data_IF_784594163950
#
_entry.id   IF_784594163950
#
_cell.length_a   1.000
_cell.length_b   1.000
_cell.length_c   1.000
_cell.angle_alpha   90.00
_cell.angle_beta   90.00
_cell.angle_gamma   90.00
#
_symmetry.space_group_name_H-M   'P 1'
#
loop_
_entity.id
_entity.type
_entity.pdbx_description
1 polymer ?
#
# COMPACT_ATOMS: atom_id res chain seq x y z
N UNK A 1 -27.30 -37.29 21.97
CA UNK A 1 -28.45 -36.60 20.45
C UNK A 1 -28.84 -35.37 20.96
N UNK A 2 -28.00 -34.78 22.22
CA UNK A 2 -28.75 -32.93 22.70
C UNK A 2 -27.24 -31.95 21.90
N UNK A 3 -25.91 -32.77 21.87
CA UNK A 3 -24.63 -32.10 21.23
C UNK A 3 -24.90 -31.66 20.11
N UNK A 4 -25.14 -32.61 18.89
CA UNK A 4 -24.92 -32.81 17.63
C UNK A 4 -26.37 -31.51 17.10
N UNK A 5 -27.40 -31.07 17.55
CA UNK A 5 -28.05 -30.14 17.21
C UNK A 5 -27.82 -28.66 17.74
N UNK A 6 -26.71 -29.00 19.02
CA UNK A 6 -26.49 -27.88 18.80
C UNK A 6 -24.92 -27.13 17.84
N UNK A 7 -24.54 -28.14 17.31
CA UNK A 7 -23.90 -27.89 17.05
C UNK A 7 -23.95 -27.39 15.12
N UNK A 8 -25.06 -28.11 14.89
CA UNK A 8 -26.21 -27.77 13.65
C UNK A 8 -26.38 -26.28 13.91
N UNK A 9 -26.98 -26.02 14.69
CA UNK A 9 -27.49 -24.73 14.59
C UNK A 9 -26.19 -23.51 14.98
N UNK A 10 -25.34 -24.08 15.71
CA UNK A 10 -24.19 -22.74 15.68
C UNK A 10 -23.44 -22.89 14.02
N UNK A 11 -23.64 -23.91 13.62
CA UNK A 11 -23.19 -24.02 12.13
C UNK A 11 -23.43 -23.22 11.04
N UNK A 12 -25.13 -23.37 11.22
CA UNK A 12 -25.99 -22.95 10.52
C UNK A 12 -25.90 -21.06 10.70
N UNK A 13 -25.84 -20.98 11.97
CA UNK A 13 -25.75 -19.48 12.25
C UNK A 13 -24.32 -18.51 11.78
N UNK A 14 -22.98 -19.33 12.03
CA UNK A 14 -21.90 -18.84 11.75
C UNK A 14 -21.59 -18.78 9.97
N UNK A 15 -22.12 -19.72 9.30
CA UNK A 15 -22.17 -20.29 8.31
C UNK A 15 -23.32 -18.96 7.32
N UNK A 16 -24.18 -19.04 7.78
CA UNK A 16 -25.44 -18.54 6.85
C UNK A 16 -26.36 -17.34 7.60
N UNK A 17 -26.38 -17.55 8.97
CA UNK A 17 -27.27 -16.06 9.63
C UNK A 17 -26.44 -14.74 9.75
N UNK A 18 -25.17 -14.94 10.42
CA UNK A 18 -24.55 -13.82 9.89
C UNK A 18 -24.15 -12.91 8.53
N UNK A 19 -23.71 -13.79 7.75
CA UNK A 19 -23.48 -13.40 6.56
C UNK A 19 -24.28 -12.45 5.50
N UNK A 20 -25.74 -13.18 6.10
CA UNK A 20 -26.82 -12.72 5.18
C UNK A 20 -27.22 -11.49 6.11
N UNK A 21 -27.24 -11.56 7.69
CA UNK A 21 -27.62 -10.22 8.37
C UNK A 21 -26.98 -9.04 7.78
N UNK A 22 -25.29 -9.36 7.82
CA UNK A 22 -24.45 -8.52 6.88
C UNK A 22 -24.38 -8.05 6.04
N UNK A 23 -25.00 -8.54 4.85
CA UNK A 23 -25.84 -8.27 3.63
C UNK A 23 -27.12 -6.55 3.69
N UNK A 24 -27.88 -7.49 4.49
CA UNK A 24 -29.02 -7.03 4.88
C UNK A 24 -28.75 -5.69 5.39
N UNK A 25 -28.03 -5.03 6.42
CA UNK A 25 -27.41 -4.38 6.98
C UNK A 25 -26.72 -3.23 6.18
N UNK A 26 -26.36 -3.52 5.17
CA UNK A 26 -25.52 -2.95 4.12
C UNK A 26 -23.77 -2.93 4.16
N UNK A 27 -23.43 -3.34 5.63
CA UNK A 27 -22.20 -3.51 5.72
C UNK A 27 -20.93 -4.02 5.11
N UNK A 28 -21.58 -5.54 4.53
CA UNK A 28 -20.98 -6.40 3.71
C UNK A 28 -19.46 -6.45 4.45
N UNK A 29 -19.70 -6.50 5.53
CA UNK A 29 -17.85 -6.34 5.98
C UNK A 29 -17.39 -7.61 7.12
N UNK A 30 -18.02 -8.85 6.91
CA UNK A 30 -17.95 -9.51 7.92
C UNK A 30 -17.70 -11.34 7.40
N UNK A 31 -17.54 -11.15 5.90
CA UNK A 31 -17.24 -12.54 5.00
C UNK A 31 -16.99 -12.20 3.79
N UNK A 32 -17.24 -11.29 3.26
CA UNK A 32 -16.31 -11.39 1.44
C UNK A 32 -15.50 -10.21 1.52
N UNK A 33 -15.60 -9.36 2.65
CA UNK A 33 -14.08 -7.95 2.43
C UNK A 33 -13.13 -8.76 2.32
N UNK A 34 -12.45 -9.92 3.06
CA UNK A 34 -11.92 -9.93 3.75
C UNK A 34 -10.40 -10.57 2.24
N UNK A 35 -11.47 -10.99 1.15
CA UNK A 35 -10.70 -10.90 -0.17
C UNK A 35 -10.68 -10.02 -1.06
N UNK A 36 -11.68 -9.38 -0.53
CA UNK A 36 -11.96 -8.20 -1.81
C UNK A 36 -11.32 -6.82 -2.41
N UNK A 37 -10.47 -6.72 -1.25
CA UNK A 37 -9.53 -5.76 -1.13
C UNK A 37 -8.30 -5.80 -1.42
N UNK A 38 -7.89 -6.40 -2.61
CA UNK A 38 -6.49 -7.11 -2.82
C UNK A 38 -6.29 -5.59 -3.70
N UNK A 39 -5.91 -4.62 -3.07
CA UNK A 39 -5.12 -3.45 -3.25
C UNK A 39 -3.74 -3.56 -3.97
N UNK A 40 -3.40 -3.12 -5.12
CA UNK A 40 -2.27 -3.31 -5.70
C UNK A 40 -1.26 -1.85 -5.32
N UNK A 41 -0.37 -2.26 -5.00
CA UNK A 41 0.49 -0.57 -4.65
C UNK A 41 1.59 -0.52 -5.71
N UNK A 42 2.04 0.67 -5.76
CA UNK A 42 3.55 0.75 -6.19
C UNK A 42 3.84 2.42 -5.78
N UNK A 43 5.43 2.24 -5.62
CA UNK A 43 5.75 3.84 -5.17
C UNK A 43 6.39 4.11 -6.18
N UNK A 44 6.14 5.74 -6.67
CA UNK A 44 7.14 6.40 -7.25
C UNK A 44 7.89 7.36 -6.54
N UNK A 45 8.77 7.56 -7.14
CA UNK A 45 10.18 8.61 -6.86
C UNK A 45 10.59 9.53 -7.81
N UNK A 46 10.45 10.54 -7.89
CA UNK A 46 10.72 11.54 -8.64
C UNK A 46 11.68 12.64 -8.55
N UNK A 47 12.92 12.79 -8.23
CA UNK A 47 13.36 13.81 -8.17
C UNK A 47 13.62 14.90 -9.58
N UNK A 48 14.05 16.49 -8.66
CA UNK A 48 13.37 17.73 -9.31
C UNK A 48 15.06 18.17 -9.20
N UNK A 49 15.74 18.54 -10.24
CA UNK A 49 17.17 19.02 -9.85
C UNK A 49 17.44 20.76 -9.96
N UNK A 50 18.26 21.42 -9.86
CA UNK A 50 18.24 22.72 -9.78
C UNK A 50 17.74 23.48 -10.94
N UNK A 51 17.26 22.97 -12.33
CA UNK A 51 16.65 23.49 -13.33
C UNK A 51 15.38 23.13 -13.60
N UNK A 52 14.76 22.53 -12.45
CA UNK A 52 13.30 22.56 -12.48
C UNK A 52 13.01 20.90 -13.25
N UNK A 53 14.01 20.55 -14.00
CA UNK A 53 13.57 19.37 -14.44
C UNK A 53 13.77 17.85 -13.74
N UNK A 54 12.15 17.45 -13.85
CA UNK A 54 12.01 16.12 -13.02
C UNK A 54 12.57 14.93 -13.63
N UNK A 55 13.23 14.01 -12.89
CA UNK A 55 13.51 12.85 -13.42
C UNK A 55 13.06 11.57 -12.39
N UNK A 56 13.34 10.68 -12.86
CA UNK A 56 12.93 9.14 -11.82
C UNK A 56 13.82 8.51 -11.17
N UNK A 57 13.47 8.17 -10.10
CA UNK A 57 14.24 7.62 -9.04
C UNK A 57 14.16 6.28 -8.73
N UNK A 58 14.45 5.35 -8.88
CA UNK A 58 14.57 3.86 -8.87
C UNK A 58 14.24 4.14 -7.41
N UNK A 59 13.33 3.09 -6.96
CA UNK A 59 12.76 2.67 -5.34
C UNK A 59 14.14 1.72 -5.26
N UNK A 60 14.67 0.75 -5.95
CA UNK A 60 15.90 -0.50 -5.87
C UNK A 60 17.21 0.75 -5.35
N UNK A 61 17.16 2.00 -6.21
CA UNK A 61 18.07 2.82 -5.41
C UNK A 61 17.87 3.59 -4.13
N UNK A 62 16.89 3.73 -4.13
CA UNK A 62 16.73 3.81 -2.63
C UNK A 62 16.45 2.95 -1.38
N UNK A 63 16.66 1.86 -1.87
CA UNK A 63 16.08 0.51 -1.14
C UNK A 63 17.91 0.60 -0.46
N UNK A 64 18.88 0.84 -1.23
CA UNK A 64 20.43 0.93 -0.81
C UNK A 64 20.83 1.48 0.60
N UNK A 65 19.78 2.79 0.99
CA UNK A 65 20.25 3.55 2.01
C UNK A 65 18.91 3.44 3.33
N UNK A 66 18.48 2.08 2.99
CA UNK A 66 17.37 1.70 4.09
C UNK A 66 18.26 0.23 4.68
N UNK A 67 17.76 -0.16 5.82
CA UNK A 67 17.78 -1.26 6.33
C UNK A 67 16.48 -1.91 6.31
N UNK A 68 16.95 -3.65 6.59
CA UNK A 68 15.85 -4.72 7.25
C UNK A 68 14.89 -4.52 6.78
N UNK A 69 13.63 -4.33 7.00
CA UNK A 69 12.19 -4.69 6.46
C UNK A 69 11.80 -2.94 5.51
N UNK A 70 12.57 -2.51 5.68
CA UNK A 70 12.63 -1.00 4.53
C UNK A 70 12.91 -1.01 3.56
N UNK A 71 14.00 -1.67 3.69
CA UNK A 71 15.26 -2.40 2.54
C UNK A 71 14.25 -3.43 1.63
N UNK A 72 13.66 -4.59 2.37
CA UNK A 72 12.87 -5.20 1.85
C UNK A 72 11.80 -4.92 0.52
N UNK A 73 10.96 -4.24 1.41
CA UNK A 73 10.01 -3.44 1.08
C UNK A 73 10.41 -2.47 -0.36
N UNK A 74 11.36 -1.47 -0.41
CA UNK A 74 11.54 -0.97 -1.67
C UNK A 74 12.16 -1.73 -2.73
N UNK A 75 12.85 -3.06 -2.43
CA UNK A 75 13.06 -4.15 -3.57
C UNK A 75 11.88 -4.18 -4.46
N UNK A 76 11.80 -3.42 -5.57
CA UNK A 76 11.08 -3.98 -6.36
C UNK A 76 9.64 -3.00 -6.47
N UNK A 77 9.47 -1.79 -5.93
CA UNK A 77 8.04 -1.41 -5.31
C UNK A 77 8.27 0.24 -6.38
N UNK A 78 8.81 0.32 -7.68
CA UNK A 78 8.68 0.69 -8.61
C UNK A 78 7.54 -0.08 -9.48
N UNK A 79 7.45 -1.04 -8.94
CA UNK A 79 5.81 -2.40 -10.05
C UNK A 79 4.79 -2.37 -8.80
N UNK A 80 3.29 -2.43 -9.27
CA UNK A 80 2.53 -3.00 -8.40
C UNK A 80 2.81 -4.55 -7.61
N UNK A 81 2.62 -4.37 -6.36
CA UNK A 81 2.59 -5.33 -6.14
C UNK A 81 1.36 -5.50 -5.07
N UNK A 82 0.47 -6.65 -5.23
CA UNK A 82 -0.06 -6.98 -3.92
C UNK A 82 0.27 -7.23 -2.42
N UNK A 83 -0.34 -7.00 -1.33
CA UNK A 83 0.35 -6.97 -0.03
C UNK A 83 0.46 -5.97 0.95
N UNK A 84 0.21 -6.12 2.44
CA UNK A 84 -0.02 -5.23 3.48
C UNK A 84 0.99 -4.07 3.65
N UNK A 85 2.18 -4.31 2.75
CA UNK A 85 3.02 -3.05 2.79
C UNK A 85 2.74 -1.91 2.17
N UNK A 86 1.47 -1.94 1.50
CA UNK A 86 0.81 -0.53 1.35
C UNK A 86 0.81 0.14 2.54
N UNK A 87 0.69 -0.20 3.63
CA UNK A 87 -0.21 0.40 4.70
C UNK A 87 1.19 1.00 5.64
N UNK A 88 2.01 0.07 5.77
CA UNK A 88 3.49 0.88 6.12
C UNK A 88 3.89 1.92 5.62
N UNK A 89 4.15 1.80 4.00
CA UNK A 89 4.71 2.44 3.12
C UNK A 89 3.99 4.02 2.97
N UNK A 90 2.56 4.15 3.25
CA UNK A 90 1.87 5.32 3.58
C UNK A 90 2.33 6.05 4.85
N UNK A 91 2.40 4.94 5.74
CA UNK A 91 3.32 6.06 7.03
C UNK A 91 4.83 6.52 7.21
N UNK A 92 5.62 5.98 6.00
CA UNK A 92 6.86 6.60 5.65
C UNK A 92 7.40 7.18 5.18
N UNK A 93 6.19 7.58 3.54
CA UNK A 93 6.49 8.06 2.60
C UNK A 93 7.24 9.61 2.85
N UNK A 94 7.75 9.70 4.29
CA UNK A 94 8.72 10.95 4.13
C UNK A 94 10.31 10.88 4.58
N UNK A 95 10.31 9.45 5.57
CA UNK A 95 11.00 8.88 5.36
C UNK A 95 11.53 8.41 4.38
N UNK A 96 11.03 8.01 3.07
CA UNK A 96 11.65 7.61 1.96
C UNK A 96 11.91 8.84 1.08
N UNK A 97 11.16 10.10 1.37
CA UNK A 97 11.51 11.44 0.56
C UNK A 97 12.74 11.40 1.09
N UNK A 98 13.54 11.64 2.34
CA UNK A 98 14.43 11.62 3.31
C UNK A 98 15.79 10.54 2.48
N UNK A 99 15.26 9.21 2.37
CA UNK A 99 16.29 8.43 1.76
C UNK A 99 16.42 8.75 0.49
N UNK A 100 15.79 9.15 -0.75
CA UNK A 100 16.00 9.51 -1.89
C UNK A 100 16.68 10.57 -1.86
N UNK A 101 16.74 11.45 -0.84
CA UNK A 101 16.91 12.62 -1.16
C UNK A 101 18.97 12.48 -0.87
N UNK A 102 18.96 11.24 -0.36
CA UNK A 102 20.57 10.65 0.28
C UNK A 102 21.00 10.10 -0.63
N UNK A 103 19.88 9.26 -1.40
CA UNK A 103 20.93 8.50 -2.77
C UNK A 103 21.38 8.94 -3.77
N UNK A 104 20.72 10.11 -4.23
CA UNK A 104 20.28 11.28 -5.37
C UNK A 104 20.80 12.80 -5.10
N UNK A 105 21.81 12.92 -4.58
CA UNK A 105 22.25 14.01 -4.26
C UNK A 105 22.35 15.39 -5.33
N UNK A 106 22.14 14.81 -6.68
CA UNK A 106 21.21 15.64 -7.73
C UNK A 106 20.11 16.42 -7.54
N UNK A 107 19.24 15.56 -6.96
CA UNK A 107 17.93 16.50 -6.08
C UNK A 107 18.33 17.79 -5.33
N UNK A 108 17.05 18.55 -6.05
CA UNK A 108 17.09 20.04 -5.11
C UNK A 108 15.52 19.15 -4.52
N UNK A 109 14.64 18.37 -4.84
CA UNK A 109 13.44 18.25 -3.92
C UNK A 109 12.93 16.36 -4.54
N UNK A 110 12.61 16.03 -3.83
CA UNK A 110 12.26 14.18 -3.90
C UNK A 110 10.48 14.34 -3.75
N UNK A 111 9.69 13.96 -4.88
CA UNK A 111 8.25 13.55 -4.54
C UNK A 111 8.46 12.18 -4.39
N UNK A 112 7.85 11.61 -3.27
CA UNK A 112 7.19 10.53 -3.15
C UNK A 112 6.00 10.20 -3.22
N UNK A 113 5.37 9.10 -4.34
CA UNK A 113 3.72 8.98 -4.44
C UNK A 113 3.58 7.25 -4.49
N UNK A 114 2.67 7.45 -3.03
CA UNK A 114 1.74 6.07 -3.23
C UNK A 114 1.05 5.65 -4.36
N UNK A 115 1.00 5.09 -5.18
CA UNK A 115 -0.12 4.65 -6.08
C UNK A 115 -0.91 3.42 -5.98
N UNK A 116 -2.18 3.38 -5.81
CA UNK A 116 -2.79 2.05 -5.51
C UNK A 116 -3.90 1.95 -7.04
N UNK A 117 -4.17 1.50 -6.87
CA UNK A 117 -5.80 0.21 -7.47
C UNK A 117 -6.52 -1.07 -7.41
N UNK A 118 -7.68 -0.55 -6.81
CA UNK A 118 -8.44 -1.77 -6.57
C UNK A 118 -8.80 -3.12 -7.35
N UNK A 119 -8.57 -2.47 -8.71
CA UNK A 119 -8.71 -3.60 -9.42
C UNK A 119 -7.72 -3.73 -10.75
N UNK A 120 -6.86 -4.57 -11.26
CA UNK A 120 -6.15 -4.91 -12.00
C UNK A 120 -6.77 -4.24 -13.42
N UNK A 121 -8.00 -3.81 -13.69
CA UNK A 121 -8.87 -3.28 -14.43
C UNK A 121 -9.29 -1.57 -14.35
N UNK A 122 -9.05 -1.28 -13.17
CA UNK A 122 -9.48 -0.08 -12.46
C UNK A 122 -8.66 1.80 -12.64
N UNK A 123 -9.49 2.05 -12.92
CA UNK A 123 -8.43 3.50 -13.00
C UNK A 123 -8.07 3.78 -11.72
N UNK A 124 -6.22 3.78 -11.89
CA UNK A 124 -5.66 4.40 -11.40
C UNK A 124 -5.79 5.35 -10.17
N UNK A 125 -6.34 5.43 -8.78
CA UNK A 125 -6.27 6.14 -7.94
C UNK A 125 -4.79 6.83 -7.85
N UNK A 126 -4.57 8.10 -7.56
CA UNK A 126 -3.51 8.44 -6.38
C UNK A 126 -3.92 8.86 -5.27
N UNK A 127 -3.26 8.20 -4.22
CA UNK A 127 -3.79 8.45 -2.84
C UNK A 127 -2.99 9.46 -1.93
N UNK A 128 -1.82 9.10 -2.13
CA UNK A 128 -0.65 10.24 -1.12
C UNK A 128 0.27 10.36 -2.34
N UNK A 129 0.92 11.89 -1.73
CA UNK A 129 1.96 12.40 -2.40
C UNK A 129 2.49 12.96 -1.19
N UNK A 130 3.74 12.77 -0.93
CA UNK A 130 5.05 13.76 0.07
C UNK A 130 6.14 14.51 -0.99
N UNK A 131 6.06 15.40 -1.12
CA UNK A 131 7.29 16.59 -1.67
C UNK A 131 8.31 16.96 -0.57
N UNK A 132 9.34 17.04 -0.86
CA UNK A 132 10.49 17.40 0.39
C UNK A 132 11.86 17.85 -0.49
N UNK A 133 12.04 19.30 0.42
CA UNK A 133 13.17 19.66 -0.11
C UNK A 133 14.68 18.56 0.82
N UNK A 134 15.57 18.76 -0.22
CA UNK A 134 16.86 17.66 0.19
C UNK A 134 17.75 18.76 0.68
N UNK A 135 17.73 18.92 1.83
CA UNK A 135 19.12 20.00 2.35
C UNK A 135 20.37 19.13 2.31
N UNK A 136 20.71 19.77 1.47
CA UNK A 136 22.67 19.66 0.69
C UNK A 136 23.15 19.67 2.25
#
# INVERSE_FOLDING_TARGET
MKIARLHGIVLFFVAFAIPAASYLDGSGRLAYSMFADIAESRIEIRGEDAAERAFPIAATKVATALTGAARTAMVGADHFHTGPVHRMMRMHLDDLAGAACLVEPTARFVTVRLVERHDVLATTQTFESRRRPCSR
#
